data_IF_386400276184
#
_entry.id   IF_386400276184
#
_cell.length_a   1.000
_cell.length_b   1.000
_cell.length_c   1.000
_cell.angle_alpha   90.00
_cell.angle_beta   90.00
_cell.angle_gamma   90.00
#
_symmetry.space_group_name_H-M   'P 1'
#
loop_
_entity.id
_entity.type
_entity.pdbx_description
1 polymer ?
#
# COMPACT_ATOMS: atom_id res chain seq x y z
N UNK A 1 21.04 -17.22 -20.90
CA UNK A 1 19.34 -16.82 -20.56
C UNK A 1 18.92 -16.40 -21.69
N UNK A 2 17.61 -17.14 -22.17
CA UNK A 2 17.14 -16.43 -23.01
C UNK A 2 16.30 -15.58 -23.25
N UNK A 3 16.26 -14.53 -24.30
CA UNK A 3 15.32 -12.88 -24.02
C UNK A 3 13.97 -13.52 -24.08
N UNK A 4 13.27 -14.13 -24.75
CA UNK A 4 12.44 -14.57 -24.29
C UNK A 4 11.37 -14.72 -22.82
N UNK A 5 12.76 -15.46 -22.03
CA UNK A 5 12.79 -15.58 -20.63
C UNK A 5 12.78 -14.34 -20.02
N UNK A 6 13.66 -13.47 -20.53
CA UNK A 6 13.93 -12.23 -19.78
C UNK A 6 12.67 -11.03 -20.16
N UNK A 7 11.69 -11.64 -20.97
CA UNK A 7 10.96 -10.50 -21.38
C UNK A 7 9.51 -10.58 -20.67
N UNK A 8 9.16 -12.40 -20.31
CA UNK A 8 8.18 -12.76 -19.49
C UNK A 8 8.62 -12.13 -17.97
N UNK A 9 9.77 -12.57 -17.43
CA UNK A 9 9.97 -11.82 -16.12
C UNK A 9 10.24 -10.58 -16.09
N UNK A 10 10.01 -9.50 -17.20
CA UNK A 10 10.45 -8.14 -17.08
C UNK A 10 8.64 -7.71 -17.01
N UNK A 11 7.67 -8.38 -17.54
CA UNK A 11 6.60 -8.32 -17.66
C UNK A 11 5.76 -8.95 -16.75
N UNK A 12 6.19 -9.47 -15.76
CA UNK A 12 5.83 -10.37 -14.57
C UNK A 12 6.05 -9.13 -13.34
N UNK A 13 7.23 -8.75 -13.50
CA UNK A 13 7.77 -7.53 -12.45
C UNK A 13 6.93 -6.30 -12.93
N UNK A 14 6.46 -6.20 -14.27
CA UNK A 14 5.70 -4.77 -14.31
C UNK A 14 4.52 -5.16 -13.86
N UNK A 15 4.17 -6.03 -14.32
CA UNK A 15 2.47 -6.38 -13.57
C UNK A 15 2.22 -6.34 -12.22
N UNK A 16 3.24 -7.16 -11.93
CA UNK A 16 3.30 -7.75 -10.18
C UNK A 16 3.10 -6.00 -9.46
N UNK A 17 4.18 -5.59 -9.60
CA UNK A 17 4.25 -4.15 -9.26
C UNK A 17 3.48 -3.07 -9.25
N UNK A 18 2.49 -3.09 -10.81
CA UNK A 18 1.37 -2.26 -11.14
C UNK A 18 0.44 -2.68 -10.50
N UNK A 19 -0.05 -3.94 -10.36
CA UNK A 19 -1.06 -4.49 -9.13
C UNK A 19 -0.98 -3.91 -7.61
N UNK A 20 0.19 -4.31 -7.23
CA UNK A 20 0.78 -3.77 -5.91
C UNK A 20 0.13 -2.41 -5.63
N UNK A 21 0.42 -1.56 -6.38
CA UNK A 21 0.15 -0.21 -6.23
C UNK A 21 -1.06 0.52 -6.79
N UNK A 22 -1.83 -0.30 -7.63
CA UNK A 22 -3.05 0.01 -7.50
C UNK A 22 -4.24 -0.61 -6.13
N UNK A 23 -3.42 -1.82 -5.75
CA UNK A 23 -4.03 -2.41 -4.49
C UNK A 23 -3.99 -1.95 -3.56
N UNK A 24 -3.01 -1.32 -3.01
CA UNK A 24 -2.57 0.04 -2.23
C UNK A 24 -3.56 0.79 -2.40
N UNK A 25 -3.60 1.59 -3.38
CA UNK A 25 -4.12 2.86 -3.79
C UNK A 25 -5.59 2.66 -3.39
N UNK A 26 -6.05 1.30 -4.03
CA UNK A 26 -7.69 1.22 -3.45
C UNK A 26 -7.83 0.69 -2.06
N UNK A 27 -6.81 -0.05 -1.09
CA UNK A 27 -7.27 -0.40 0.29
C UNK A 27 -7.06 0.90 0.72
N UNK A 28 -6.26 1.99 0.54
CA UNK A 28 -6.02 3.49 1.42
C UNK A 28 -7.89 4.05 1.07
N UNK A 29 -7.87 4.04 0.06
CA UNK A 29 -8.84 5.26 -0.19
C UNK A 29 -10.56 4.49 0.11
N UNK A 30 -10.62 3.09 -0.01
CA UNK A 30 -11.61 2.95 0.78
C UNK A 30 -11.52 3.02 2.61
N UNK A 31 -10.06 3.11 3.26
CA UNK A 31 -10.72 3.46 4.24
C UNK A 31 -11.28 4.24 4.76
N UNK A 32 -11.97 4.14 5.79
CA UNK A 32 -12.82 5.40 6.22
C UNK A 32 -12.12 6.19 6.68
N UNK A 33 -12.03 7.83 6.85
CA UNK A 33 -11.44 8.97 7.12
C UNK A 33 -11.23 8.75 8.85
N UNK A 34 -12.18 8.36 10.25
CA UNK A 34 -12.32 8.00 11.48
C UNK A 34 -11.31 6.85 11.37
N UNK A 35 -11.03 6.08 10.87
CA UNK A 35 -9.82 4.55 11.23
C UNK A 35 -8.71 5.71 10.69
N UNK A 36 -8.47 6.23 9.96
CA UNK A 36 -6.80 7.06 9.96
C UNK A 36 -6.49 8.16 11.02
N UNK A 37 -7.64 8.92 11.61
CA UNK A 37 -7.81 9.76 12.66
C UNK A 37 -7.29 9.09 13.70
N UNK A 38 -8.18 7.41 14.23
CA UNK A 38 -7.65 6.56 15.31
C UNK A 38 -5.82 6.34 15.39
N UNK A 39 -5.48 5.77 14.46
CA UNK A 39 -3.78 5.88 14.07
C UNK A 39 -2.90 6.96 14.24
N UNK A 40 -3.30 8.14 14.35
CA UNK A 40 -2.48 9.17 14.38
C UNK A 40 -2.17 9.81 12.57
N UNK A 41 -2.69 8.88 11.74
CA UNK A 41 -1.75 9.18 10.60
C UNK A 41 -2.85 9.94 9.43
N UNK A 42 -2.31 10.57 8.57
CA UNK A 42 -2.96 11.23 7.64
C UNK A 42 -3.17 10.18 6.68
N UNK A 43 -4.39 10.30 5.95
CA UNK A 43 -4.97 9.55 4.99
C UNK A 43 -4.00 10.45 3.65
N UNK A 44 -4.36 11.78 3.40
CA UNK A 44 -4.08 12.68 2.22
C UNK A 44 -2.59 12.13 2.13
N UNK A 45 -1.89 12.39 2.96
CA UNK A 45 0.02 12.43 3.35
C UNK A 45 0.29 10.77 2.51
N UNK A 46 -0.43 9.61 3.37
CA UNK A 46 -0.35 8.40 2.38
C UNK A 46 -0.73 8.03 1.22
N UNK A 47 -1.68 8.60 1.02
CA UNK A 47 -2.15 8.67 -0.35
C UNK A 47 -0.90 9.44 -1.40
N UNK A 48 -0.50 10.56 -0.87
CA UNK A 48 0.60 11.30 -2.04
C UNK A 48 1.74 10.36 -1.85
N UNK A 49 2.37 10.08 -0.55
CA UNK A 49 3.22 8.19 -0.63
C UNK A 49 3.07 7.75 -1.88
N UNK A 50 1.69 6.97 -1.64
CA UNK A 50 1.99 6.15 -2.37
C UNK A 50 1.55 6.60 -3.88
N UNK A 51 0.69 7.18 -3.96
CA UNK A 51 0.51 8.11 -5.48
C UNK A 51 1.84 8.39 -5.98
N UNK A 52 2.80 8.92 -5.47
CA UNK A 52 3.92 9.59 -5.93
C UNK A 52 5.04 8.79 -6.05
N UNK A 53 5.00 8.01 -4.80
CA UNK A 53 6.84 6.75 -5.03
C UNK A 53 6.08 5.49 -5.67
N UNK A 54 4.99 5.30 -5.74
CA UNK A 54 4.53 3.92 -6.93
C UNK A 54 4.43 2.91 -6.01
N UNK A 55 5.74 2.39 -6.25
CA UNK A 55 5.93 0.33 -6.02
C UNK A 55 6.58 0.84 -4.84
N UNK A 56 7.36 1.75 -4.43
CA UNK A 56 7.83 1.90 -2.84
C UNK A 56 7.24 3.06 -2.40
N UNK A 57 6.00 3.66 -2.46
CA UNK A 57 5.00 3.97 -1.65
C UNK A 57 4.03 2.96 -1.41
N UNK A 58 3.61 2.08 -2.05
CA UNK A 58 3.19 0.86 -2.08
C UNK A 58 3.38 -0.20 -1.05
N UNK A 59 4.52 -0.24 -1.15
CA UNK A 59 5.44 -1.34 0.25
C UNK A 59 5.19 -0.85 1.41
N UNK A 60 5.48 0.90 1.80
CA UNK A 60 5.68 1.19 2.62
C UNK A 60 4.31 1.39 3.32
N UNK A 61 3.35 1.63 2.89
CA UNK A 61 2.00 1.44 2.60
C UNK A 61 1.68 0.27 3.76
N UNK A 62 2.03 -0.47 3.22
CA UNK A 62 1.74 -2.41 3.46
C UNK A 62 2.12 -2.56 4.90
N UNK A 63 3.47 -2.27 4.62
CA UNK A 63 4.79 -2.61 6.00
C UNK A 63 4.70 -1.27 7.06
N UNK A 64 4.22 -0.62 6.84
CA UNK A 64 4.33 0.95 8.05
C UNK A 64 2.89 1.48 8.22
N UNK A 65 2.15 1.58 7.45
CA UNK A 65 0.97 2.19 7.36
C UNK A 65 -0.14 1.50 8.20
N UNK A 66 -0.51 0.72 7.38
CA UNK A 66 -1.48 -0.79 7.26
C UNK A 66 -1.36 -1.46 8.58
N UNK A 67 -0.37 -1.68 8.89
CA UNK A 67 -0.33 -2.55 10.50
C UNK A 67 -0.64 -1.79 11.27
N UNK A 68 -0.46 -0.45 11.72
CA UNK A 68 -1.00 0.48 12.74
C UNK A 68 -2.82 0.12 12.68
N UNK A 69 -3.78 -0.11 11.85
CA UNK A 69 -4.77 0.18 11.65
C UNK A 69 -5.29 -1.38 13.27
N UNK A 70 -4.76 -2.14 13.05
CA UNK A 70 -4.85 -3.84 13.46
C UNK A 70 -4.49 -3.30 14.99
N UNK A 71 -3.21 -2.54 15.38
CA UNK A 71 -2.88 -1.91 16.85
C UNK A 71 -3.54 -1.19 17.54
N UNK A 72 -4.31 -0.78 16.76
CA UNK A 72 -5.36 0.61 16.90
C UNK A 72 -6.28 0.11 17.47
N UNK A 73 -6.91 -1.10 16.32
CA UNK A 73 -8.43 -2.02 16.97
C UNK A 73 -8.46 -2.62 18.03
N UNK A 74 -7.26 -2.72 18.94
CA UNK A 74 -7.11 -3.69 20.27
C UNK A 74 -7.49 -2.53 21.49
N UNK A 75 -7.65 -1.28 21.24
CA UNK A 75 -7.65 -0.82 22.74
C UNK A 75 -8.96 -0.70 22.71
N UNK A 76 -10.30 -1.32 22.34
CA UNK A 76 -11.42 -1.03 22.53
C UNK A 76 -12.07 -1.93 23.91
N UNK A 77 -11.08 -3.24 24.27
CA UNK A 77 -11.32 -4.24 24.73
C UNK A 77 -10.44 -4.25 25.77
N UNK A 78 -9.45 -3.29 26.78
CA UNK A 78 -9.51 -3.72 28.41
C UNK A 78 -9.60 -1.98 28.98
#
# INVERSE_FOLDING_TARGET
MNLAVLELLMAVIFLGGLALWLVALVDLLKRPTDQWNATGQNQIVWAAVVLFASVLGAALYWFIARPRFRASGGVTTA
#
